data_IF_590221622722
#
_entry.id   IF_590221622722
#
_cell.length_a   1.000
_cell.length_b   1.000
_cell.length_c   1.000
_cell.angle_alpha   90.00
_cell.angle_beta   90.00
_cell.angle_gamma   90.00
#
_symmetry.space_group_name_H-M   'P 1'
#
loop_
_entity.id
_entity.type
_entity.pdbx_description
1 polymer ?
#
# COMPACT_ATOMS: atom_id res chain seq x y z
N UNK A 1 16.13 21.37 -18.15
CA UNK A 1 17.11 20.36 -17.80
C UNK A 1 15.39 19.23 -17.99
N UNK A 2 15.47 18.11 -18.16
CA UNK A 2 14.64 17.41 -18.15
C UNK A 2 14.10 17.61 -16.56
N UNK A 3 12.72 17.39 -16.25
CA UNK A 3 11.24 17.37 -14.97
C UNK A 3 12.39 16.19 -14.44
N UNK A 4 11.88 16.06 -13.13
CA UNK A 4 12.44 14.61 -12.26
C UNK A 4 11.67 14.60 -11.03
N UNK A 5 10.78 13.87 -10.70
CA UNK A 5 10.10 13.31 -9.98
C UNK A 5 10.65 12.67 -8.83
N UNK A 6 10.46 12.63 -7.43
CA UNK A 6 10.80 11.62 -6.24
C UNK A 6 9.07 11.55 -5.63
N UNK A 7 9.55 9.97 -6.13
CA UNK A 7 8.48 9.39 -4.90
C UNK A 7 8.66 8.47 -3.20
N UNK A 8 7.61 9.25 -2.59
CA UNK A 8 7.55 8.71 -1.04
C UNK A 8 6.62 8.29 -0.72
N UNK A 9 6.44 6.71 -0.29
CA UNK A 9 4.91 6.29 0.19
C UNK A 9 5.17 6.23 1.90
N UNK A 10 4.61 6.75 2.16
CA UNK A 10 3.77 6.28 3.65
C UNK A 10 3.09 4.97 3.46
N UNK A 11 3.60 3.61 3.14
CA UNK A 11 3.16 2.18 3.07
C UNK A 11 2.11 2.20 3.79
N UNK A 12 2.26 2.02 5.17
CA UNK A 12 1.13 1.47 6.28
C UNK A 12 -0.49 2.06 6.06
N UNK A 13 0.50 3.96 5.77
CA UNK A 13 -0.86 4.65 5.96
C UNK A 13 -2.06 4.57 4.60
N UNK A 14 -1.08 4.08 3.49
CA UNK A 14 -1.66 3.60 2.38
C UNK A 14 -2.83 2.54 2.01
N UNK A 15 -1.84 1.48 2.63
CA UNK A 15 -2.93 -0.03 2.90
C UNK A 15 -3.53 0.32 4.11
N UNK A 16 -3.21 0.99 5.12
CA UNK A 16 -4.52 0.73 6.13
C UNK A 16 -5.83 1.71 5.42
N UNK A 17 -5.80 2.13 4.83
CA UNK A 17 -6.42 3.27 4.35
C UNK A 17 -7.51 2.97 3.33
N UNK A 18 -6.66 2.24 3.02
CA UNK A 18 -7.65 1.47 1.15
C UNK A 18 -8.10 -0.12 2.34
N UNK A 19 -7.40 -0.69 3.04
CA UNK A 19 -8.88 -1.21 3.88
C UNK A 19 -9.68 -1.20 4.32
N UNK A 20 -9.56 0.11 5.19
CA UNK A 20 -11.00 0.77 5.99
C UNK A 20 -11.92 1.34 4.98
N UNK A 21 -11.26 1.34 3.91
CA UNK A 21 -12.47 2.30 2.82
C UNK A 21 -12.81 0.80 1.79
N UNK A 22 -12.58 -0.23 1.85
CA UNK A 22 -13.17 -1.30 0.97
C UNK A 22 -13.52 -1.93 2.04
N UNK A 23 -13.10 -2.64 3.57
CA UNK A 23 -13.81 -3.18 4.42
C UNK A 23 -14.81 -2.39 5.31
N UNK A 24 -14.68 -1.21 5.36
CA UNK A 24 -15.36 -0.01 6.26
C UNK A 24 -14.33 0.63 7.50
N UNK A 25 -14.93 1.59 7.51
CA UNK A 25 -14.41 2.35 9.08
C UNK A 25 -13.98 1.88 9.51
N UNK A 26 -12.66 1.90 10.11
CA UNK A 26 -11.94 1.29 11.53
C UNK A 26 -11.72 -0.86 11.48
N UNK A 27 -12.37 -0.89 9.97
CA UNK A 27 -11.78 -2.29 10.05
C UNK A 27 -10.65 -2.76 10.72
N UNK A 28 -9.41 -2.23 9.94
CA UNK A 28 -8.20 -2.88 10.20
C UNK A 28 -7.89 -3.01 11.87
N UNK A 29 -8.26 -2.04 12.55
CA UNK A 29 -7.75 -1.80 14.16
C UNK A 29 -8.63 -2.82 14.97
N UNK A 30 -10.14 -3.09 14.10
CA UNK A 30 -11.21 -4.50 14.63
C UNK A 30 -10.58 -5.79 14.35
N UNK A 31 -10.01 -5.71 12.75
CA UNK A 31 -9.71 -7.43 12.76
C UNK A 31 -8.48 -7.64 13.02
N UNK A 32 -7.41 -6.73 13.26
CA UNK A 32 -6.27 -7.12 13.92
C UNK A 32 -6.11 -7.44 15.11
N UNK A 33 -7.59 -6.65 15.90
CA UNK A 33 -7.32 -7.44 17.32
C UNK A 33 -8.39 -8.73 17.48
N UNK A 34 -9.21 -8.89 16.70
CA UNK A 34 -10.42 -9.94 16.43
C UNK A 34 -10.17 -10.62 15.16
N UNK A 35 -9.74 -11.78 14.54
CA UNK A 35 -9.37 -12.47 13.34
C UNK A 35 -10.83 -12.74 12.66
N UNK A 36 -11.50 -12.16 12.10
CA UNK A 36 -12.21 -12.36 11.17
C UNK A 36 -12.22 -13.73 10.66
N UNK A 37 -13.59 -14.09 10.17
CA UNK A 37 -13.89 -15.50 9.05
C UNK A 37 -13.40 -15.18 7.67
N UNK A 38 -13.09 -14.09 7.57
CA UNK A 38 -12.62 -13.91 6.09
C UNK A 38 -11.30 -13.03 6.15
N UNK A 39 -10.44 -13.37 7.56
CA UNK A 39 -9.31 -12.51 7.46
C UNK A 39 -8.38 -12.30 6.44
N UNK A 40 -8.35 -13.88 5.23
CA UNK A 40 -7.69 -13.83 4.40
C UNK A 40 -7.97 -13.11 2.62
N UNK A 41 -9.11 -12.69 2.80
CA UNK A 41 -10.20 -12.51 1.59
C UNK A 41 -10.19 -10.73 2.13
N UNK A 42 -10.20 -9.96 3.20
CA UNK A 42 -9.89 -8.70 3.17
C UNK A 42 -8.82 -7.90 2.78
N UNK A 43 -7.84 -8.43 3.08
CA UNK A 43 -6.64 -7.92 2.57
C UNK A 43 -6.26 -7.69 0.77
N UNK A 44 -6.63 -8.75 0.45
CA UNK A 44 -6.60 -9.39 -0.98
C UNK A 44 -7.36 -8.09 -2.03
N UNK A 45 -9.04 -7.76 -2.09
CA UNK A 45 -9.53 -7.27 -2.30
C UNK A 45 -9.52 -6.01 -1.47
N UNK A 46 -8.23 -5.62 -0.89
CA UNK A 46 -7.98 -4.31 -0.53
C UNK A 46 -6.49 -3.90 -0.73
N UNK A 47 -6.09 -5.16 -2.06
CA UNK A 47 -4.67 -4.07 -2.50
C UNK A 47 -4.62 -3.45 -3.03
N UNK A 48 -3.53 -2.93 -2.59
CA UNK A 48 -3.50 -0.91 -3.39
C UNK A 48 -2.45 -1.52 -4.73
N UNK A 49 -2.37 -1.07 -6.02
CA UNK A 49 -1.60 -1.28 -6.88
C UNK A 49 -0.38 0.20 -6.66
N UNK A 50 0.81 -0.31 -6.01
CA UNK A 50 1.55 0.54 -6.02
C UNK A 50 1.91 0.67 -7.46
N UNK A 51 2.42 -0.67 -8.82
CA UNK A 51 2.94 -0.36 -9.75
C UNK A 51 1.59 1.26 -10.35
N UNK A 52 0.61 0.92 -10.27
CA UNK A 52 0.17 2.15 -11.11
C UNK A 52 0.51 3.14 -10.52
N UNK A 53 0.79 3.66 -9.16
CA UNK A 53 1.20 4.98 -8.38
C UNK A 53 2.06 5.51 -8.75
N UNK A 54 3.55 4.44 -9.18
CA UNK A 54 4.63 4.54 -9.76
C UNK A 54 4.15 5.34 -11.63
N UNK A 55 3.94 4.32 -11.98
CA UNK A 55 3.37 4.73 -13.57
C UNK A 55 2.37 6.28 -13.53
N UNK A 56 1.59 6.25 -12.68
CA UNK A 56 1.27 7.08 -12.89
C UNK A 56 2.25 8.57 -12.36
N UNK A 57 3.01 8.12 -11.65
CA UNK A 57 3.81 9.32 -11.34
C UNK A 57 5.05 10.04 -12.22
N UNK A 58 5.33 8.94 -13.17
CA UNK A 58 5.85 9.27 -14.18
C UNK A 58 5.85 9.84 -15.35
N UNK A 59 4.43 10.02 -15.28
CA UNK A 59 3.47 11.01 -16.13
C UNK A 59 3.72 12.23 -16.47
N UNK A 60 4.34 13.07 -14.84
CA UNK A 60 5.24 14.37 -14.80
C UNK A 60 6.68 14.15 -14.66
N UNK A 61 7.12 13.54 -14.97
CA UNK A 61 8.78 13.40 -15.57
C UNK A 61 9.56 12.18 -15.37
N UNK A 62 10.67 12.41 -15.19
CA UNK A 62 11.45 10.97 -14.82
C UNK A 62 11.72 10.64 -13.39
N UNK A 63 12.07 9.97 -13.04
CA UNK A 63 11.59 8.93 -11.58
C UNK A 63 13.06 8.94 -11.30
N UNK A 64 13.41 9.35 -10.18
CA UNK A 64 14.75 9.70 -9.62
C UNK A 64 14.99 8.83 -8.62
N UNK A 65 14.19 8.65 -7.67
CA UNK A 65 13.53 8.11 -6.22
C UNK A 65 12.56 7.70 -6.29
N UNK A 66 12.45 6.36 -5.77
CA UNK A 66 11.28 5.69 -5.12
C UNK A 66 11.46 5.42 -3.82
N UNK A 67 10.76 5.32 -2.86
CA UNK A 67 10.92 4.87 -1.54
C UNK A 67 9.75 4.73 -0.72
N UNK A 68 9.06 3.62 -0.12
CA UNK A 68 8.05 3.29 1.07
C UNK A 68 8.64 3.34 2.02
N UNK A 69 7.99 3.95 2.96
CA UNK A 69 8.48 3.28 4.44
C UNK A 69 7.27 2.62 4.95
N UNK A 70 7.23 1.56 5.26
CA UNK A 70 6.81 0.98 6.30
C UNK A 70 6.78 -0.12 7.44
N UNK A 71 6.55 -0.68 8.35
CA UNK A 71 6.65 -2.23 9.05
C UNK A 71 6.57 -2.87 8.53
N UNK A 72 7.96 -3.36 8.06
CA UNK A 72 8.10 -5.01 6.78
C UNK A 72 7.87 -6.17 7.96
N UNK A 73 7.48 -6.16 9.33
CA UNK A 73 7.65 -6.96 10.01
C UNK A 73 5.95 -7.31 10.02
N UNK A 74 5.25 -6.48 9.52
CA UNK A 74 3.77 -6.51 9.63
C UNK A 74 3.19 -7.60 8.20
N UNK A 75 2.23 -9.03 8.53
CA UNK A 75 2.00 -9.94 7.54
C UNK A 75 1.33 -8.88 6.57
N UNK A 76 0.38 -7.88 6.60
CA UNK A 76 -0.21 -7.41 5.74
C UNK A 76 0.94 -6.62 4.71
N UNK A 77 2.13 -6.40 5.18
CA UNK A 77 2.73 -5.36 4.05
C UNK A 77 3.49 -6.60 3.70
N UNK A 78 4.01 -7.48 4.28
CA UNK A 78 4.78 -8.76 3.68
C UNK A 78 3.81 -9.20 2.08
N UNK A 79 2.88 -9.27 1.86
CA UNK A 79 1.98 -9.64 0.69
C UNK A 79 2.45 -8.69 -0.78
N UNK A 80 3.04 -7.50 -0.31
CA UNK A 80 3.17 -6.43 -1.39
C UNK A 80 4.48 -6.89 -1.88
N UNK A 81 5.77 -7.75 -1.00
CA UNK A 81 6.77 -8.48 -1.65
C UNK A 81 6.88 -8.04 -2.96
N UNK A 82 6.36 -8.92 -3.85
CA UNK A 82 6.26 -9.36 -5.28
C UNK A 82 5.47 -8.08 -6.41
N UNK A 83 5.57 -6.62 -5.43
CA UNK A 83 5.10 -5.16 -6.31
C UNK A 83 6.50 -4.69 -6.12
N UNK A 84 7.12 -4.69 -5.02
CA UNK A 84 8.52 -4.01 -4.53
C UNK A 84 10.04 -4.51 -4.92
N UNK A 85 10.04 -5.66 -5.70
CA UNK A 85 11.33 -6.29 -6.24
C UNK A 85 11.45 -6.51 -7.23
#
# INVERSE_FOLDING_TARGET
>A
GATRVAVYLDFDNIVISRYDQVNGRNSFQRDKAKSPEDAQERPARATVDVGAIIDFASSFGTLVLTRAYADWSAEINAGYRGQLV
#
